data_IF_632509733071
#
_entry.id   IF_632509733071
#
_cell.length_a   1.000
_cell.length_b   1.000
_cell.length_c   1.000
_cell.angle_alpha   90.00
_cell.angle_beta   90.00
_cell.angle_gamma   90.00
#
_symmetry.space_group_name_H-M   'P 1'
#
loop_
_entity.id
_entity.type
_entity.pdbx_description
1 polymer ?
#
# COMPACT_ATOMS: atom_id res chain seq x y z
N UNK A 1 16.75 -7.17 -23.50
CA UNK A 1 16.49 -6.58 -22.04
C UNK A 1 14.91 -6.49 -21.91
N UNK A 2 14.48 -7.77 -21.68
CA UNK A 2 12.71 -7.44 -21.25
C UNK A 2 12.52 -6.42 -20.23
N UNK A 3 11.96 -5.24 -19.79
CA UNK A 3 12.12 -4.26 -18.99
C UNK A 3 10.47 -5.01 -18.10
N UNK A 4 10.00 -6.72 -18.65
CA UNK A 4 8.80 -7.11 -17.87
C UNK A 4 9.01 -6.77 -16.26
N UNK A 5 9.70 -6.66 -15.51
CA UNK A 5 10.28 -6.83 -14.13
C UNK A 5 9.20 -5.37 -13.65
N UNK A 6 9.05 -4.21 -14.80
CA UNK A 6 8.57 -2.82 -14.49
C UNK A 6 7.45 -2.99 -14.22
N UNK A 7 6.15 -3.71 -14.65
CA UNK A 7 4.71 -4.46 -14.34
C UNK A 7 4.49 -4.65 -13.15
N UNK A 8 5.00 -5.63 -12.40
CA UNK A 8 4.83 -5.63 -11.05
C UNK A 8 5.13 -4.94 -9.99
N UNK A 9 6.16 -3.93 -10.39
CA UNK A 9 6.29 -2.57 -9.74
C UNK A 9 5.17 -1.64 -9.76
N UNK A 10 5.00 -1.57 -10.98
CA UNK A 10 3.71 -0.53 -11.20
C UNK A 10 2.70 -0.89 -10.74
N UNK A 11 2.20 -1.77 -11.10
CA UNK A 11 0.48 -2.73 -10.10
C UNK A 11 0.94 -2.77 -8.53
N UNK A 12 1.93 -2.79 -7.50
CA UNK A 12 2.33 -2.95 -6.26
C UNK A 12 1.94 -1.14 -6.57
N UNK A 13 2.37 -0.53 -6.58
CA UNK A 13 2.77 1.41 -6.63
C UNK A 13 1.48 1.63 -6.65
N UNK A 14 0.48 1.31 -7.69
CA UNK A 14 -1.43 1.27 -7.80
C UNK A 14 -2.12 1.09 -7.02
N UNK A 15 -1.88 -0.25 -6.17
CA UNK A 15 -1.91 -0.88 -5.15
C UNK A 15 -2.22 -0.21 -4.15
N UNK A 16 -0.89 0.33 -3.75
CA UNK A 16 -0.34 1.03 -2.49
C UNK A 16 -1.14 2.55 -2.75
N UNK A 17 -1.52 2.88 -3.61
CA UNK A 17 -2.10 4.48 -3.87
C UNK A 17 -3.64 4.64 -3.79
N UNK A 18 -4.19 2.83 -4.27
CA UNK A 18 -5.53 2.60 -4.04
C UNK A 18 -5.58 2.63 -2.70
N UNK A 19 -5.42 1.79 -1.84
CA UNK A 19 -5.52 1.56 -0.52
C UNK A 19 -5.36 3.29 -0.07
N UNK A 20 -4.06 3.75 -0.34
CA UNK A 20 -4.08 5.31 0.62
C UNK A 20 -5.08 5.60 0.10
N UNK A 21 -5.81 5.91 -1.32
CA UNK A 21 -7.09 6.82 -1.59
C UNK A 21 -8.06 6.31 -0.52
N UNK A 22 -8.17 4.86 -0.38
CA UNK A 22 -9.64 4.56 0.55
C UNK A 22 -9.49 4.68 1.83
N UNK A 23 -8.33 5.34 2.52
CA UNK A 23 -8.02 5.42 3.97
C UNK A 23 -8.32 7.11 3.80
N UNK A 24 -7.77 7.99 3.04
CA UNK A 24 -8.29 8.97 3.30
C UNK A 24 -9.81 9.46 3.02
N UNK A 25 -10.12 8.16 2.06
CA UNK A 25 -11.88 8.62 1.45
C UNK A 25 -12.85 8.20 2.84
N UNK A 26 -12.47 7.33 3.43
CA UNK A 26 -12.72 6.40 4.92
C UNK A 26 -12.84 7.25 5.73
N UNK A 27 -11.78 8.10 6.25
CA UNK A 27 -11.21 9.09 7.33
C UNK A 27 -12.54 10.47 6.88
N UNK A 28 -12.08 10.96 6.10
CA UNK A 28 -12.77 12.24 5.62
C UNK A 28 -14.13 11.82 5.68
N UNK A 29 -15.01 11.15 4.90
CA UNK A 29 -16.20 10.76 5.14
C UNK A 29 -16.61 10.27 6.43
N UNK A 30 -16.11 9.73 7.10
CA UNK A 30 -16.36 9.79 8.56
C UNK A 30 -16.30 10.73 9.52
N UNK A 31 -15.31 11.71 9.51
CA UNK A 31 -14.86 13.04 9.57
C UNK A 31 -16.35 13.94 9.58
N UNK A 32 -16.70 14.20 8.06
CA UNK A 32 -17.50 15.10 7.74
C UNK A 32 -18.99 14.51 8.28
N UNK A 33 -19.58 13.29 8.20
CA UNK A 33 -20.81 12.71 9.01
C UNK A 33 -21.03 12.67 10.48
N UNK A 34 -19.80 13.46 10.85
CA UNK A 34 -19.18 13.39 12.98
C UNK A 34 -19.37 15.01 12.66
N UNK A 35 -19.22 15.61 11.99
CA UNK A 35 -19.14 17.64 12.15
C UNK A 35 -17.65 17.10 13.34
N UNK A 36 -16.63 16.45 12.67
CA UNK A 36 -15.20 16.50 13.49
C UNK A 36 -14.21 17.68 12.72
N UNK A 37 -13.96 18.60 13.51
CA UNK A 37 -12.73 18.97 13.50
C UNK A 37 -11.54 18.34 13.14
N UNK A 38 -10.75 18.78 11.73
CA UNK A 38 -9.57 18.10 11.75
C UNK A 38 -8.45 17.96 12.70
N UNK A 39 -8.69 18.87 13.34
CA UNK A 39 -8.21 19.32 14.16
C UNK A 39 -7.82 18.44 15.77
N UNK A 40 -8.79 17.31 15.67
CA UNK A 40 -8.88 16.59 16.72
C UNK A 40 -8.69 15.57 16.41
N UNK A 41 -7.65 15.78 14.82
CA UNK A 41 -6.86 14.45 14.24
C UNK A 41 -6.15 14.57 13.94
N UNK A 42 -5.21 15.93 14.49
CA UNK A 42 -3.64 16.05 14.49
C UNK A 42 -2.41 15.31 14.84
N UNK A 43 -2.43 14.35 15.82
CA UNK A 43 -1.87 13.75 15.94
C UNK A 43 -2.33 12.38 15.84
N UNK A 44 -1.10 11.10 16.02
CA UNK A 44 -2.01 9.36 15.81
C UNK A 44 -2.65 9.03 16.90
N UNK A 45 -2.09 9.66 17.86
CA UNK A 45 -2.54 9.25 19.06
C UNK A 45 -4.33 9.50 19.72
N UNK A 46 -4.35 11.23 19.25
CA UNK A 46 -5.93 11.75 18.69
C UNK A 46 -6.62 10.07 17.50
N UNK A 47 -6.09 10.24 16.44
CA UNK A 47 -6.56 9.45 15.59
C UNK A 47 -6.85 7.86 16.56
N UNK A 48 -6.12 7.57 16.94
CA UNK A 48 -6.54 6.05 18.00
C UNK A 48 -7.68 6.64 18.69
N UNK A 49 -7.60 7.38 19.52
CA UNK A 49 -8.94 7.71 20.36
C UNK A 49 -10.13 8.17 20.12
N UNK A 50 -10.30 8.36 18.52
CA UNK A 50 -11.02 9.00 17.94
C UNK A 50 -11.48 8.19 16.75
N UNK A 51 -11.17 7.60 16.48
CA UNK A 51 -11.75 6.93 15.07
C UNK A 51 -12.32 5.43 15.11
N UNK A 52 -12.89 5.07 14.81
CA UNK A 52 -13.58 3.92 14.86
C UNK A 52 -12.45 2.74 14.58
N UNK A 53 -12.46 1.30 15.01
CA UNK A 53 -11.54 0.50 14.74
C UNK A 53 -11.53 0.08 12.72
N UNK A 54 -13.14 0.27 12.55
CA UNK A 54 -13.44 0.03 11.31
C UNK A 54 -12.82 0.88 10.25
N UNK A 55 -12.72 1.83 10.43
CA UNK A 55 -12.06 3.18 10.03
C UNK A 55 -10.49 2.89 10.00
N UNK A 56 -10.09 2.88 10.96
CA UNK A 56 -8.62 2.15 10.91
C UNK A 56 -8.18 1.33 10.49
N UNK A 57 -8.67 0.38 10.06
CA UNK A 57 -8.20 -1.13 9.63
C UNK A 57 -7.67 -0.41 8.12
N UNK A 58 -8.22 0.22 7.09
CA UNK A 58 -7.62 0.59 6.03
C UNK A 58 -6.14 1.23 6.38
N UNK A 59 -5.87 1.64 7.45
CA UNK A 59 -4.45 2.63 8.04
C UNK A 59 -3.45 1.57 8.33
N UNK A 60 -3.83 0.57 8.85
CA UNK A 60 -3.29 -0.78 9.19
C UNK A 60 -2.69 -1.49 7.79
N UNK A 61 -3.69 -1.78 7.17
CA UNK A 61 -3.31 -2.45 6.01
C UNK A 61 -2.41 -1.26 5.05
N UNK A 62 -2.40 0.04 5.19
CA UNK A 62 -1.42 1.04 4.43
C UNK A 62 0.02 0.87 5.07
N UNK A 63 -0.25 0.74 6.21
CA UNK A 63 1.29 0.76 7.16
C UNK A 63 1.74 -1.10 6.20
N UNK A 64 1.18 -1.67 6.57
CA UNK A 64 1.75 -3.00 5.88
C UNK A 64 2.10 -3.00 4.93
N UNK A 65 1.90 -2.28 3.91
CA UNK A 65 2.06 -2.08 2.63
C UNK A 65 3.00 -0.89 2.50
N UNK A 66 4.19 -0.46 3.41
CA UNK A 66 5.06 -0.07 3.36
C UNK A 66 6.31 -0.74 4.39
N UNK A 67 6.09 -1.76 5.16
CA UNK A 67 7.40 -2.16 5.38
C UNK A 67 7.67 -3.32 4.89
N UNK A 68 7.15 -4.45 4.29
CA UNK A 68 7.43 -5.57 3.57
C UNK A 68 7.60 -5.26 1.97
N UNK A 69 6.04 -4.23 1.25
CA UNK A 69 6.98 -3.49 -0.21
C UNK A 69 8.24 -2.70 -0.59
N UNK A 70 8.62 -2.14 0.57
CA UNK A 70 10.16 -1.70 0.48
C UNK A 70 11.18 -2.72 -0.19
N UNK A 71 11.15 -3.56 0.60
CA UNK A 71 11.94 -4.67 0.00
C UNK A 71 11.89 -5.47 -1.41
N UNK A 72 10.20 -5.69 -1.80
CA UNK A 72 9.96 -5.89 -3.20
C UNK A 72 10.93 -4.83 -4.09
N UNK A 73 10.70 -3.27 -3.94
CA UNK A 73 10.82 -2.61 -4.65
C UNK A 73 12.53 -2.56 -4.89
N UNK A 74 13.00 -2.96 -3.58
CA UNK A 74 14.68 -3.24 -3.95
C UNK A 74 15.28 -4.15 -4.23
N UNK A 75 14.78 -5.61 -4.16
CA UNK A 75 15.02 -6.45 -5.30
C UNK A 75 14.74 -6.26 -6.65
N UNK A 76 13.40 -5.66 -7.19
CA UNK A 76 13.08 -5.55 -8.75
C UNK A 76 14.23 -4.21 -8.94
N UNK A 77 14.68 -3.06 -8.63
CA UNK A 77 15.90 -2.68 -9.05
C UNK A 77 16.95 -3.06 -8.88
N UNK A 78 17.47 -3.73 -8.24
CA UNK A 78 18.59 -4.85 -7.94
C UNK A 78 18.59 -5.73 -9.36
N UNK A 79 17.64 -6.49 -9.78
CA UNK A 79 17.40 -7.57 -11.19
C UNK A 79 17.39 -6.36 -12.03
N UNK A 80 17.04 -5.05 -12.22
CA UNK A 80 17.03 -4.07 -13.31
C UNK A 80 18.65 -3.98 -13.08
N UNK A 81 19.09 -3.41 -11.95
CA UNK A 81 20.67 -3.13 -12.20
C UNK A 81 22.04 -4.05 -12.51
N UNK A 82 21.58 -5.80 -12.19
CA UNK A 82 22.16 -6.29 -12.10
C UNK A 82 21.64 -6.77 -13.90
N UNK A 83 20.71 -7.04 -14.59
CA UNK A 83 20.54 -7.44 -15.85
C UNK A 83 20.11 -8.68 -16.04
N UNK A 84 19.51 -9.16 -14.27
CA UNK A 84 19.82 -10.66 -13.73
C UNK A 84 17.75 -10.86 -14.21
N UNK A 85 16.98 -9.89 -14.67
CA UNK A 85 16.00 -10.48 -14.71
C UNK A 85 15.19 -11.32 -15.81
N UNK A 86 14.72 -12.58 -15.00
CA UNK A 86 14.54 -13.33 -16.10
C UNK A 86 13.49 -13.53 -15.76
N UNK A 87 12.58 -14.27 -16.92
CA UNK A 87 10.73 -15.26 -16.45
C UNK A 87 10.63 -15.46 -15.01
N UNK A 88 11.46 -16.21 -15.09
CA UNK A 88 11.39 -16.66 -13.17
C UNK A 88 10.88 -15.73 -11.97
N UNK A 89 11.99 -14.64 -11.77
CA UNK A 89 11.26 -13.21 -11.54
C UNK A 89 10.02 -12.37 -11.77
N UNK A 90 10.31 -12.46 -12.98
CA UNK A 90 8.58 -11.81 -13.21
C UNK A 90 7.83 -12.34 -12.84
N UNK A 91 7.56 -13.72 -12.93
CA UNK A 91 6.25 -14.57 -12.56
C UNK A 91 6.25 -14.73 -10.49
N UNK A 92 7.20 -14.90 -10.60
CA UNK A 92 7.53 -14.73 -8.48
C UNK A 92 7.19 -13.10 -8.35
N UNK A 93 7.24 -12.27 -8.90
CA UNK A 93 7.30 -10.71 -8.49
C UNK A 93 5.70 -10.49 -9.14
N UNK A 94 5.04 -11.31 -9.92
CA UNK A 94 3.96 -11.12 -9.89
C UNK A 94 3.14 -11.74 -9.13
N UNK A 95 3.13 -12.75 -8.55
CA UNK A 95 2.77 -14.04 -7.20
C UNK A 95 2.63 -13.25 -6.12
N UNK A 96 3.77 -12.35 -5.84
CA UNK A 96 3.99 -11.47 -4.88
C UNK A 96 3.01 -10.48 -4.93
N UNK A 97 2.34 -9.75 -6.26
CA UNK A 97 1.74 -8.91 -6.70
C UNK A 97 0.13 -9.34 -5.91
N UNK A 98 -0.13 -10.53 -6.56
CA UNK A 98 -1.33 -11.02 -6.36
C UNK A 98 -2.07 -11.48 -4.80
N UNK A 99 -0.65 -11.89 -4.54
CA UNK A 99 -1.13 -12.52 -3.04
C UNK A 99 -1.19 -10.86 -2.00
N UNK A 100 -0.72 -9.87 -1.94
CA UNK A 100 -1.00 -8.33 -1.67
C UNK A 100 -2.73 -7.91 -1.90
N UNK A 101 -2.79 -8.17 -3.36
CA UNK A 101 -4.09 -7.52 -3.62
C UNK A 101 -4.91 -8.76 -2.61
N UNK A 102 -4.65 -9.92 -2.80
CA UNK A 102 -5.98 -10.84 -2.16
C UNK A 102 -5.77 -10.45 -0.55
N UNK A 103 -4.93 -10.23 0.28
CA UNK A 103 -4.59 -9.54 0.91
C UNK A 103 -5.41 -8.05 1.54
N UNK A 104 -5.34 -7.54 0.70
CA UNK A 104 -5.55 -6.08 1.02
C UNK A 104 -7.06 -5.91 0.30
N UNK A 105 -7.99 -6.63 0.06
CA UNK A 105 -9.68 -7.23 -0.23
C UNK A 105 -9.98 -7.16 1.34
#
# INVERSE_FOLDING_TARGET
MSHAIIQPVLALMLLTFAVWVTLFARRIAWMVSRNIDAQRLATPEQIASTLPEAVNRAANNFRNLFELPVVFYAICLLLLATQTSDAVYVNLAWGYVALRVAHSL
#
